data_IF_051955253379
#
_entry.id   IF_051955253379
#
_cell.length_a   1.000
_cell.length_b   1.000
_cell.length_c   1.000
_cell.angle_alpha   90.00
_cell.angle_beta   90.00
_cell.angle_gamma   90.00
#
_symmetry.space_group_name_H-M   'P 1'
#
loop_
_entity.id
_entity.type
_entity.pdbx_description
1 polymer ?
#
# COMPACT_ATOMS: atom_id res chain seq x y z
N UNK A 1 -2.92 -8.14 0.75
CA UNK A 1 -4.01 -8.85 0.44
C UNK A 1 -4.85 -8.14 -0.60
N UNK A 2 -4.70 -8.25 -2.11
CA UNK A 2 -5.58 -7.63 -2.78
C UNK A 2 -7.12 -8.59 -2.71
N UNK A 3 -7.86 -7.97 -2.52
CA UNK A 3 -9.49 -8.49 -2.91
C UNK A 3 -9.23 -8.26 -4.53
N UNK A 4 -9.62 -9.24 -4.96
CA UNK A 4 -9.96 -8.91 -6.35
C UNK A 4 -10.96 -7.46 -7.05
N UNK A 5 -12.24 -8.22 -6.31
CA UNK A 5 -13.34 -7.71 -5.98
C UNK A 5 -13.41 -7.25 -4.61
N UNK A 6 -13.71 -6.09 -3.77
CA UNK A 6 -13.90 -6.15 -2.68
C UNK A 6 -15.43 -4.80 -2.78
N UNK A 7 -16.13 -5.60 -1.75
CA UNK A 7 -17.90 -5.18 -1.81
C UNK A 7 -17.68 -3.38 -0.98
N UNK A 8 -16.60 -3.52 0.10
CA UNK A 8 -17.02 -2.55 0.85
C UNK A 8 -16.58 -1.60 0.68
N UNK A 9 -17.44 -0.51 0.69
CA UNK A 9 -16.98 1.29 0.86
C UNK A 9 -15.79 1.54 1.54
N UNK A 10 -14.70 2.15 1.06
CA UNK A 10 -13.69 2.86 1.82
C UNK A 10 -14.52 3.74 2.64
N UNK A 11 -14.19 3.84 4.27
CA UNK A 11 -14.96 5.09 5.49
C UNK A 11 -13.53 5.88 5.69
N UNK A 12 -13.59 6.77 6.20
CA UNK A 12 -12.81 7.42 7.22
C UNK A 12 -12.79 6.61 8.40
N UNK A 13 -11.29 6.69 9.30
CA UNK A 13 -10.80 5.53 10.34
C UNK A 13 -10.44 4.34 9.87
N UNK A 14 -10.71 3.97 8.85
CA UNK A 14 -10.01 2.83 8.02
C UNK A 14 -8.41 2.57 7.94
N UNK A 15 -7.97 1.61 8.51
CA UNK A 15 -6.22 1.42 8.32
C UNK A 15 -6.26 0.56 7.14
N UNK A 16 -5.07 0.92 6.20
CA UNK A 16 -5.01 -0.06 4.72
C UNK A 16 -3.38 -0.59 5.08
N UNK A 17 -2.97 -1.29 4.77
CA UNK A 17 -1.49 -1.95 4.10
C UNK A 17 -1.54 -1.68 2.55
N UNK A 18 -1.31 -0.90 1.76
CA UNK A 18 -0.89 -0.59 -0.05
C UNK A 18 0.13 -1.70 0.49
N UNK A 19 -0.05 -2.58 -0.38
CA UNK A 19 0.87 -3.83 -1.26
C UNK A 19 1.16 -4.26 -2.73
N UNK A 20 1.96 -3.57 -2.91
CA UNK A 20 2.35 -3.75 -4.15
C UNK A 20 3.48 -4.93 -4.77
N UNK A 21 3.24 -6.29 -5.28
CA UNK A 21 4.07 -7.01 -5.34
C UNK A 21 4.03 -7.01 -6.56
N UNK A 22 5.60 -7.31 -7.45
CA UNK A 22 6.09 -7.41 -8.94
C UNK A 22 7.00 -8.29 -8.66
N UNK A 23 6.86 -9.16 -9.64
CA UNK A 23 8.01 -10.28 -9.81
C UNK A 23 8.09 -10.75 -12.06
N UNK A 24 9.47 -11.33 -12.00
CA UNK A 24 9.93 -11.72 -13.11
C UNK A 24 9.89 -12.81 -13.55
N UNK A 25 9.47 -13.94 -12.32
CA UNK A 25 9.91 -14.98 -12.06
C UNK A 25 10.69 -15.50 -11.46
N UNK A 26 11.76 -14.61 -11.71
CA UNK A 26 13.23 -14.73 -10.41
C UNK A 26 13.58 -14.10 -9.75
N UNK A 27 13.16 -12.85 -9.89
CA UNK A 27 13.57 -11.57 -9.13
C UNK A 27 12.40 -11.14 -8.60
N UNK A 28 12.16 -10.97 -7.44
CA UNK A 28 10.84 -9.80 -6.73
C UNK A 28 11.00 -8.26 -6.13
N UNK A 29 10.31 -7.31 -6.43
CA UNK A 29 9.85 -6.62 -5.74
C UNK A 29 9.10 -6.08 -4.85
N UNK A 30 8.88 -5.75 -3.90
CA UNK A 30 7.51 -5.29 -3.05
C UNK A 30 7.78 -3.80 -2.75
N UNK A 31 7.20 -3.34 -2.77
CA UNK A 31 6.42 -1.90 -2.09
C UNK A 31 4.83 -1.91 -1.01
N UNK A 32 5.66 -1.67 -0.09
CA UNK A 32 4.65 -1.71 1.04
C UNK A 32 4.02 -0.43 1.67
N UNK A 33 3.04 0.24 1.79
CA UNK A 33 2.74 1.40 2.57
C UNK A 33 1.58 1.16 3.69
N UNK A 34 1.60 2.27 4.78
CA UNK A 34 0.08 1.94 5.56
C UNK A 34 -0.22 3.43 5.44
N UNK A 35 -1.49 3.08 4.92
CA UNK A 35 -2.19 4.05 5.09
C UNK A 35 -3.90 4.28 6.16
N UNK A 36 -3.53 5.32 6.54
CA UNK A 36 -5.46 6.01 7.28
C UNK A 36 -5.84 6.70 6.44
N UNK A 37 -7.35 6.68 6.42
CA UNK A 37 -8.53 7.11 5.48
C UNK A 37 -9.05 8.36 5.92
N UNK A 38 -9.22 9.35 5.79
CA UNK A 38 -9.42 10.55 6.48
C UNK A 38 -10.87 11.08 5.66
N UNK A 39 -11.35 12.14 6.13
CA UNK A 39 -12.80 12.69 5.64
C UNK A 39 -12.32 13.19 4.70
N UNK A 40 -11.09 13.96 4.07
CA UNK A 40 -10.54 14.20 2.20
C UNK A 40 -9.63 13.64 1.80
N UNK A 41 -9.51 12.48 2.36
CA UNK A 41 -8.54 11.78 1.54
C UNK A 41 -7.84 10.49 2.25
N UNK A 42 -5.87 10.79 2.11
CA UNK A 42 -5.43 9.41 3.01
C UNK A 42 -4.77 10.56 4.10
N UNK A 43 -3.64 9.58 4.84
CA UNK A 43 -2.31 10.21 5.65
C UNK A 43 -1.79 9.31 5.87
N UNK A 44 -0.17 9.02 4.94
CA UNK A 44 0.79 8.18 5.51
C UNK A 44 1.07 7.86 6.35
N UNK A 45 0.75 6.42 6.70
CA UNK A 45 1.86 6.17 7.78
C UNK A 45 3.37 5.72 8.30
N UNK A 46 3.64 5.23 6.81
CA UNK A 46 5.06 5.38 6.60
C UNK A 46 5.76 6.42 5.92
N UNK A 47 7.25 6.77 6.45
CA UNK A 47 7.88 7.55 6.12
C UNK A 47 9.45 7.02 5.65
N UNK A 48 9.65 6.17 4.94
CA UNK A 48 10.39 5.76 4.22
C UNK A 48 10.56 6.57 2.91
N UNK A 49 11.64 6.66 2.22
CA UNK A 49 11.92 6.79 1.04
C UNK A 49 10.91 5.78 -0.12
N UNK A 50 10.25 6.15 -1.21
CA UNK A 50 10.01 4.90 -1.92
C UNK A 50 10.87 5.35 -3.19
N UNK A 51 11.95 4.61 -3.22
CA UNK A 51 12.71 4.42 -4.25
C UNK A 51 13.20 3.16 -4.08
N UNK A 52 13.77 3.01 -5.28
CA UNK A 52 15.26 1.97 -5.27
C UNK A 52 16.13 2.42 -4.59
N UNK A 53 16.63 1.37 -3.49
CA UNK A 53 17.91 1.87 -2.51
C UNK A 53 19.01 0.64 -3.34
N UNK A 54 19.89 1.54 -3.58
CA UNK A 54 21.36 1.09 -3.83
C UNK A 54 22.37 1.13 -2.81
N UNK A 55 23.06 0.10 -2.71
CA UNK A 55 23.91 0.72 -1.47
C UNK A 55 25.41 0.49 -1.47
#
# INVERSE_FOLDING_TARGET
WIAKEADFTIQPNMVFNIDIWLSDGENGLRYEDGILVTKSGIRELTSYRREVIVL
#
